data_IF_050818857485
#
_entry.id   IF_050818857485
#
_cell.length_a   1.000
_cell.length_b   1.000
_cell.length_c   1.000
_cell.angle_alpha   90.00
_cell.angle_beta   90.00
_cell.angle_gamma   90.00
#
_symmetry.space_group_name_H-M   'P 1'
#
loop_
_entity.id
_entity.type
_entity.pdbx_description
1 polymer ?
#
# COMPACT_ATOMS: atom_id res chain seq x y z
N UNK A 1 17.61 5.00 -13.93
CA UNK A 1 15.79 4.97 -13.62
C UNK A 1 15.50 5.66 -12.63
N UNK A 2 14.91 6.63 -13.14
CA UNK A 2 14.37 7.79 -12.54
C UNK A 2 13.79 8.53 -11.10
N UNK A 3 14.05 8.95 -10.33
CA UNK A 3 13.80 9.53 -8.79
C UNK A 3 12.34 10.02 -9.24
N UNK A 4 11.18 8.91 -8.53
CA UNK A 4 9.84 8.98 -8.50
C UNK A 4 9.52 10.65 -7.91
N UNK A 5 9.35 11.62 -8.64
CA UNK A 5 8.95 13.01 -7.98
C UNK A 5 7.84 12.82 -6.77
N UNK A 6 7.95 13.57 -5.72
CA UNK A 6 6.95 13.68 -4.47
C UNK A 6 5.49 13.27 -4.95
N UNK A 7 5.66 13.84 -6.12
CA UNK A 7 3.94 14.35 -7.18
C UNK A 7 3.54 13.19 -7.49
N UNK A 8 4.62 12.22 -8.21
CA UNK A 8 4.39 10.91 -8.77
C UNK A 8 3.71 9.81 -7.67
N UNK A 9 4.61 9.95 -6.33
CA UNK A 9 4.17 8.84 -5.46
C UNK A 9 3.07 9.38 -4.72
N UNK A 10 3.03 11.01 -4.28
CA UNK A 10 1.65 11.26 -4.27
C UNK A 10 0.26 10.93 -5.05
N UNK A 11 0.22 10.96 -5.81
CA UNK A 11 -0.81 10.66 -6.94
C UNK A 11 -0.69 8.79 -7.05
N UNK A 12 -0.11 8.49 -7.08
CA UNK A 12 -0.09 6.50 -6.61
C UNK A 12 -0.40 6.53 -5.07
N UNK A 13 -0.01 7.21 -4.43
CA UNK A 13 -0.59 7.07 -3.18
C UNK A 13 -2.34 7.89 -2.91
N UNK A 14 -2.52 8.80 -3.53
CA UNK A 14 -3.77 9.22 -3.35
C UNK A 14 -4.86 8.08 -4.08
N UNK A 15 -4.45 7.91 -4.93
CA UNK A 15 -4.99 6.69 -5.69
C UNK A 15 -5.33 5.39 -5.14
N UNK A 16 -4.28 5.21 -3.78
CA UNK A 16 -4.56 4.28 -3.00
C UNK A 16 -5.28 4.34 -2.06
N UNK A 17 -5.03 5.45 -0.90
CA UNK A 17 -5.38 6.30 -0.10
C UNK A 17 -6.86 6.68 -0.03
N UNK A 18 -7.82 6.63 0.11
CA UNK A 18 -9.33 6.72 0.05
C UNK A 18 -9.91 7.65 0.90
N UNK A 19 -9.28 7.81 2.21
CA UNK A 19 -9.86 8.63 3.01
C UNK A 19 -8.53 10.11 2.94
N UNK A 20 -7.76 10.10 2.35
CA UNK A 20 -6.76 11.34 2.06
C UNK A 20 -6.40 11.79 3.07
N UNK A 21 -5.78 10.57 4.00
CA UNK A 21 -5.35 11.16 5.48
C UNK A 21 -3.48 11.10 5.22
N UNK A 22 -2.67 10.32 3.94
CA UNK A 22 -1.30 10.33 3.75
C UNK A 22 -1.06 9.07 4.32
N UNK A 23 -1.67 8.54 5.00
CA UNK A 23 -0.98 7.16 5.42
C UNK A 23 -2.30 6.27 4.58
N UNK A 24 -1.88 5.04 3.78
CA UNK A 24 -2.49 3.78 3.75
C UNK A 24 -2.66 3.11 5.05
N UNK A 25 -3.85 2.36 5.68
CA UNK A 25 -4.57 2.02 6.24
C UNK A 25 -4.37 0.40 5.55
N UNK A 26 -4.18 -0.75 6.51
CA UNK A 26 -4.06 -1.90 6.20
C UNK A 26 -5.92 -2.07 5.53
N UNK A 27 -6.93 -1.56 6.66
CA UNK A 27 -8.28 -1.56 6.18
C UNK A 27 -8.16 -1.43 4.58
N UNK A 28 -7.88 0.22 4.17
CA UNK A 28 -8.16 0.79 3.04
C UNK A 28 -7.03 -0.10 1.97
N UNK A 29 -6.23 -0.76 2.23
CA UNK A 29 -5.08 -2.03 1.46
C UNK A 29 -6.20 -2.68 0.91
N UNK A 30 -6.75 -3.42 1.57
CA UNK A 30 -7.46 -4.62 2.07
C UNK A 30 -8.71 -4.10 1.35
N UNK A 31 -9.24 -3.04 1.23
CA UNK A 31 -10.83 -2.67 0.71
C UNK A 31 -10.42 -2.60 -1.09
N UNK A 32 -9.13 -1.94 -1.02
CA UNK A 32 -8.68 -1.55 -2.12
C UNK A 32 -8.68 -3.10 -3.53
N UNK A 33 -7.85 -3.82 -2.64
CA UNK A 33 -7.47 -5.38 -3.37
C UNK A 33 -8.82 -6.38 -2.80
N UNK A 34 -9.95 -5.95 -2.18
CA UNK A 34 -11.00 -7.20 -2.38
C UNK A 34 -11.85 -6.67 -3.57
N UNK A 35 -12.19 -6.00 -4.30
CA UNK A 35 -12.87 -6.15 -5.53
C UNK A 35 -11.74 -6.89 -6.42
N UNK A 36 -10.71 -6.69 -6.38
CA UNK A 36 -9.11 -7.14 -7.24
C UNK A 36 -9.66 -8.52 -6.83
N UNK A 37 -9.63 -9.35 -5.65
CA UNK A 37 -9.78 -10.62 -5.06
C UNK A 37 -10.78 -11.90 -5.64
N UNK A 38 -11.81 -11.06 -6.03
CA UNK A 38 -13.35 -11.54 -7.07
C UNK A 38 -12.82 -11.77 -8.55
N UNK A 39 -12.26 -10.45 -8.70
CA UNK A 39 -11.61 -10.39 -10.24
C UNK A 39 -10.81 -11.54 -10.61
N UNK A 40 -9.55 -11.78 -10.06
CA UNK A 40 -8.86 -12.93 -10.37
C UNK A 40 -8.83 -14.07 -9.57
N UNK A 41 -10.08 -14.62 -8.89
CA UNK A 41 -10.34 -15.81 -8.14
C UNK A 41 -9.22 -15.98 -7.06
N UNK A 42 -8.71 -15.24 -6.34
CA UNK A 42 -7.71 -15.40 -5.46
C UNK A 42 -8.48 -15.80 -4.35
N UNK A 43 -8.06 -16.85 -3.59
CA UNK A 43 -9.03 -16.83 -1.85
C UNK A 43 -8.69 -15.63 -1.19
N UNK A 44 -10.07 -15.07 -0.12
CA UNK A 44 -10.29 -14.12 0.14
C UNK A 44 -9.07 -14.27 1.43
N UNK A 45 -8.77 -15.61 1.93
CA UNK A 45 -7.38 -15.71 3.07
C UNK A 45 -6.55 -15.56 2.34
N UNK A 46 -5.61 -15.76 1.71
CA UNK A 46 -4.58 -15.56 0.53
C UNK A 46 -4.38 -14.55 0.23
N UNK A 47 -5.11 -13.35 -0.37
CA UNK A 47 -4.72 -11.89 -0.64
C UNK A 47 -4.97 -11.27 0.75
N UNK A 48 -5.64 -11.59 2.02
CA UNK A 48 -5.17 -11.09 2.80
C UNK A 48 -3.60 -11.33 3.61
N UNK A 49 -3.09 -12.68 3.61
CA UNK A 49 -2.03 -12.72 3.82
C UNK A 49 -0.90 -12.16 2.97
N UNK A 50 -0.79 -12.20 1.53
CA UNK A 50 -0.23 -11.35 0.51
C UNK A 50 -0.06 -9.77 0.88
N UNK A 51 -1.45 -8.94 1.51
CA UNK A 51 -1.25 -7.71 1.79
C UNK A 51 -1.00 -7.46 2.92
N UNK A 52 -1.22 -8.17 4.13
CA UNK A 52 -0.67 -8.28 5.66
C UNK A 52 0.87 -8.39 5.53
N UNK A 53 1.04 -9.37 4.21
CA UNK A 53 2.90 -9.61 4.48
C UNK A 53 3.28 -8.38 3.56
N UNK A 54 2.43 -7.52 2.84
CA UNK A 54 3.16 -6.63 2.11
C UNK A 54 3.35 -5.46 2.92
N UNK A 55 2.48 -5.26 3.80
CA UNK A 55 2.34 -4.06 4.88
C UNK A 55 3.29 -4.48 6.02
N UNK A 56 3.94 -5.53 6.33
CA UNK A 56 5.07 -6.03 7.06
C UNK A 56 5.89 -5.57 6.71
N UNK A 57 6.22 -5.65 5.28
CA UNK A 57 7.90 -5.41 4.46
C UNK A 57 7.86 -4.27 4.58
N UNK A 58 6.72 -3.45 4.66
CA UNK A 58 6.70 -1.87 3.61
C UNK A 58 6.96 -1.10 5.32
N UNK A 59 5.96 -1.41 6.50
CA UNK A 59 5.60 -1.06 7.86
C UNK A 59 6.55 -1.36 8.82
N UNK A 60 8.01 -0.11 8.64
CA UNK A 60 9.04 -0.64 9.28
C UNK A 60 8.90 -0.36 10.87
N UNK A 61 8.05 0.58 10.68
CA UNK A 61 7.66 1.24 12.14
C UNK A 61 6.83 0.45 13.16
N UNK A 62 5.91 -0.29 11.93
CA UNK A 62 4.74 -1.54 13.40
C UNK A 62 4.00 -0.44 13.05
N UNK A 63 3.07 0.58 12.42
CA UNK A 63 2.35 1.72 12.90
C UNK A 63 1.10 0.26 12.07
N UNK A 64 1.27 -0.27 11.84
CA UNK A 64 -0.04 -1.09 10.98
C UNK A 64 -0.51 0.16 9.76
N UNK A 65 0.19 0.77 9.14
CA UNK A 65 -0.43 1.59 8.14
C UNK A 65 1.37 2.20 7.23
N UNK A 66 1.12 1.85 6.25
CA UNK A 66 1.81 2.79 5.13
C UNK A 66 1.74 4.27 5.59
N UNK A 67 3.24 5.14 5.72
CA UNK A 67 2.98 6.19 5.26
C UNK A 67 3.76 6.65 4.32
N UNK A 68 3.55 8.21 3.99
CA UNK A 68 3.98 8.38 2.92
C UNK A 68 5.57 8.53 2.66
N UNK A 69 6.03 8.64 3.75
CA UNK A 69 7.57 8.61 3.69
C UNK A 69 7.76 6.94 3.71
N UNK A 70 7.42 6.14 4.15
CA UNK A 70 7.71 4.67 4.45
C UNK A 70 7.44 4.07 2.80
N UNK A 71 6.46 4.80 1.95
CA UNK A 71 6.32 4.63 0.58
C UNK A 71 7.44 4.97 -0.38
N UNK A 72 7.73 6.04 -0.11
CA UNK A 72 9.12 7.13 -0.47
C UNK A 72 10.10 6.24 -0.32
N UNK A 73 10.63 5.77 0.65
CA UNK A 73 11.37 5.19 1.26
C UNK A 73 11.88 3.63 0.48
N UNK A 74 11.06 3.21 0.63
CA UNK A 74 10.55 1.73 -0.08
C UNK A 74 11.05 2.12 -2.06
N UNK A 75 10.53 3.15 -2.30
CA UNK A 75 11.07 3.44 -3.47
C UNK A 75 11.91 4.15 -4.14
N UNK A 76 12.94 4.84 -3.14
CA UNK A 76 13.69 5.11 -3.01
C UNK A 76 14.80 4.14 -2.73
N UNK A 77 14.80 3.30 -1.85
CA UNK A 77 16.06 2.38 -1.44
C UNK A 77 16.05 1.05 -2.30
N UNK A 78 16.92 1.44 -3.04
CA UNK A 78 17.77 0.52 -3.95
C UNK A 78 19.37 0.25 -3.65
#
# INVERSE_FOLDING_TARGET
>A
MSSLSDEQLKKEFLRMDKDNDGSITIDELKNYYKPMQEMIGVSPQMAEQEIQGLIKRLDVDNSGTISFEEFKLFCTRR
#
